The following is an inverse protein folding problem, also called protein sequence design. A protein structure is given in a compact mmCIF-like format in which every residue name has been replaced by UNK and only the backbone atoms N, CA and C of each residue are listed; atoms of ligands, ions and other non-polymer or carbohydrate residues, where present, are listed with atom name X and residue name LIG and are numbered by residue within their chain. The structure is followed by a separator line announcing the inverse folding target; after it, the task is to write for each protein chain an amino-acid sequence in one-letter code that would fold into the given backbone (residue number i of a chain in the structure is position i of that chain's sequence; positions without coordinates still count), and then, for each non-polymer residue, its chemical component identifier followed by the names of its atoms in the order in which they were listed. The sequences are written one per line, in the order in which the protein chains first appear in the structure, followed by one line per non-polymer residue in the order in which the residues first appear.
data_IF_610610966199
#
_entry.id   IF_610610966199
#
_cell.length_a   1.000
_cell.length_b   1.000
_cell.length_c   1.000
_cell.angle_alpha   90.00
_cell.angle_beta   90.00
_cell.angle_gamma   90.00
#
_symmetry.space_group_name_H-M   'P 1'
#
loop_
_entity.id
_entity.type
_entity.pdbx_description
1 polymer ?
#
# COMPACT_ATOMS: atom_id res chain seq x y z
N UNK A 1 11.69 -6.07 -21.68
CA UNK A 1 12.90 -6.54 -21.56
C UNK A 1 13.53 -5.48 -20.73
N UNK A 2 13.81 -6.16 -19.38
CA UNK A 2 14.52 -4.59 -18.58
C UNK A 2 16.00 -4.56 -18.40
N UNK A 3 16.55 -5.24 -18.93
CA UNK A 3 18.19 -5.21 -19.38
C UNK A 3 18.78 -4.30 -19.67
N UNK A 4 17.77 -2.98 -20.37
CA UNK A 4 18.18 -1.63 -20.07
C UNK A 4 18.39 -0.68 -18.87
N UNK A 5 17.20 -0.90 -17.47
CA UNK A 5 17.11 -0.62 -16.44
C UNK A 5 19.11 -0.32 -15.54
N UNK A 6 18.90 0.98 -15.19
CA UNK A 6 19.82 0.76 -14.20
C UNK A 6 19.87 0.00 -12.77
N UNK A 7 20.89 -0.45 -12.41
CA UNK A 7 20.99 -1.13 -10.83
C UNK A 7 20.41 -1.16 -9.89
N UNK A 8 20.07 0.26 -9.66
CA UNK A 8 19.27 0.82 -8.80
C UNK A 8 17.85 0.85 -8.86
N UNK A 9 17.29 1.20 -9.87
CA UNK A 9 16.05 0.75 -10.48
C UNK A 9 15.43 -0.47 -10.64
N UNK A 10 16.38 -1.58 -10.80
CA UNK A 10 16.61 -2.82 -11.10
C UNK A 10 16.30 -3.95 -9.79
N UNK A 11 17.55 -3.13 -9.01
CA UNK A 11 17.13 -3.91 -7.32
C UNK A 11 15.80 -3.28 -6.68
N UNK A 12 15.18 -2.34 -7.20
CA UNK A 12 13.88 -1.57 -6.36
C UNK A 12 12.98 -2.24 -6.40
N UNK A 13 12.66 -2.54 -8.03
CA UNK A 13 12.26 -3.37 -8.87
C UNK A 13 11.94 -4.88 -8.84
N UNK A 14 12.62 -5.45 -8.03
CA UNK A 14 12.89 -6.68 -7.49
C UNK A 14 12.12 -6.88 -6.43
N UNK A 15 12.95 -5.70 -5.55
CA UNK A 15 12.07 -5.58 -4.25
C UNK A 15 10.20 -5.76 -3.93
N UNK A 16 10.31 -5.04 -5.44
CA UNK A 16 8.81 -4.63 -5.15
C UNK A 16 7.65 -5.64 -5.92
N UNK A 17 8.28 -6.27 -6.96
CA UNK A 17 7.91 -7.64 -7.44
C UNK A 17 8.63 -8.29 -7.75
N UNK A 18 9.17 -9.35 -6.90
CA UNK A 18 9.92 -10.47 -6.87
C UNK A 18 9.67 -11.48 -7.63
N UNK A 19 8.38 -11.57 -8.25
CA UNK A 19 8.56 -12.84 -9.19
C UNK A 19 8.37 -11.93 -10.63
N UNK A 20 8.51 -11.10 -10.95
CA UNK A 20 8.59 -10.49 -12.32
C UNK A 20 9.08 -11.39 -13.32
N UNK A 21 10.67 -11.75 -13.01
CA UNK A 21 11.62 -12.15 -13.49
C UNK A 21 11.03 -13.81 -14.35
N UNK A 22 9.60 -14.34 -13.42
CA UNK A 22 9.41 -15.35 -13.76
C UNK A 22 7.83 -15.47 -14.54
N UNK A 23 7.61 -14.37 -14.77
CA UNK A 23 6.59 -13.82 -16.10
C UNK A 23 6.83 -14.55 -17.62
N UNK A 24 5.93 -15.21 -17.71
CA UNK A 24 5.51 -15.64 -18.65
C UNK A 24 4.81 -14.51 -19.22
N UNK A 25 5.56 -14.16 -20.47
CA UNK A 25 5.38 -12.94 -21.24
C UNK A 25 4.04 -12.88 -22.06
N UNK A 26 3.26 -13.64 -21.85
CA UNK A 26 1.88 -14.14 -23.01
C UNK A 26 0.90 -14.11 -21.72
N UNK A 27 0.89 -13.79 -20.58
CA UNK A 27 -0.21 -13.93 -19.90
C UNK A 27 -1.33 -12.61 -20.25
N UNK A 28 -2.52 -12.37 -20.48
CA UNK A 28 -2.67 -10.96 -20.99
C UNK A 28 -3.07 -10.59 -19.43
N UNK A 29 -3.05 -8.99 -20.19
CA UNK A 29 -3.27 -8.15 -18.76
C UNK A 29 -1.51 -8.17 -17.74
N UNK A 30 -0.80 -8.71 -17.81
CA UNK A 30 0.82 -9.12 -17.03
C UNK A 30 1.12 -8.11 -16.58
N UNK A 31 1.20 -7.18 -18.00
CA UNK A 31 2.02 -5.77 -17.54
C UNK A 31 1.22 -4.56 -16.85
N UNK A 32 -0.47 -4.92 -16.86
CA UNK A 32 -0.65 -3.81 -16.39
C UNK A 32 -0.79 -4.46 -14.31
N UNK A 33 -1.00 -5.62 -14.37
CA UNK A 33 -0.97 -6.54 -13.17
C UNK A 33 0.24 -5.82 -12.48
N UNK A 34 1.36 -5.91 -13.17
CA UNK A 34 2.83 -5.55 -12.27
C UNK A 34 2.31 -3.90 -11.97
N UNK A 35 2.42 -3.48 -13.24
CA UNK A 35 2.24 -1.74 -12.76
C UNK A 35 1.49 -1.50 -11.76
N UNK A 36 -0.18 -1.96 -11.38
CA UNK A 36 -0.82 -2.15 -10.10
C UNK A 36 -0.28 -2.78 -8.95
N UNK A 37 0.76 -3.93 -8.59
CA UNK A 37 1.05 -4.32 -7.89
C UNK A 37 2.65 -3.61 -7.20
N UNK A 38 2.83 -2.64 -8.55
CA UNK A 38 4.40 -1.74 -7.93
C UNK A 38 3.60 -0.60 -7.11
N UNK A 39 2.32 -0.04 -7.58
CA UNK A 39 1.66 1.34 -6.91
C UNK A 39 1.42 0.84 -6.19
N UNK A 40 0.61 -0.44 -6.16
CA UNK A 40 0.10 -0.64 -4.55
C UNK A 40 0.95 -1.21 -3.02
N UNK A 41 2.04 -1.77 -3.73
CA UNK A 41 3.15 -1.89 -2.66
C UNK A 41 3.69 -0.85 -2.13
N UNK A 42 3.99 0.35 -2.98
CA UNK A 42 4.66 1.85 -2.56
C UNK A 42 3.19 2.33 -1.61
N UNK A 43 2.06 2.25 -2.20
CA UNK A 43 1.32 3.26 -1.40
C UNK A 43 0.75 2.23 0.36
N UNK A 44 1.49 1.07 0.29
CA UNK A 44 1.27 0.19 1.50
C UNK A 44 2.32 0.39 2.41
N UNK A 45 3.50 0.38 1.66
CA UNK A 45 5.11 1.01 2.53
C UNK A 45 5.11 2.71 2.76
N UNK A 46 4.67 3.46 1.97
CA UNK A 46 5.00 4.74 2.03
C UNK A 46 3.29 5.80 2.45
N UNK A 47 2.30 5.03 2.67
CA UNK A 47 1.53 5.65 3.21
C UNK A 47 0.47 4.65 3.77
N UNK A 48 0.26 3.50 4.00
CA UNK A 48 -1.03 2.85 4.68
C UNK A 48 -0.18 2.53 6.10
N UNK A 49 1.42 2.23 5.80
CA UNK A 49 1.98 1.40 6.93
C UNK A 49 2.36 2.68 7.99
N UNK A 50 2.49 3.93 7.31
CA UNK A 50 2.52 5.26 8.37
C UNK A 50 1.72 5.27 9.79
N UNK A 51 1.97 5.59 11.32
CA UNK A 51 1.34 5.90 12.21
C UNK A 51 0.15 6.87 11.90
N UNK A 52 0.17 8.04 10.97
CA UNK A 52 -0.57 8.73 10.62
C UNK A 52 0.02 9.83 9.69
N UNK A 53 -0.42 9.85 8.14
CA UNK A 53 0.37 10.84 7.20
C UNK A 53 0.37 12.30 7.43
N UNK A 54 1.49 12.45 7.27
CA UNK A 54 1.95 14.33 7.52
C UNK A 54 2.43 14.32 9.32
N UNK A 55 2.55 13.30 10.05
CA UNK A 55 3.79 13.88 10.89
C UNK A 55 5.22 13.65 10.53
N UNK A 56 5.87 13.81 11.32
CA UNK A 56 7.60 13.88 10.81
C UNK A 56 7.84 12.28 12.12
N UNK A 57 8.98 11.86 11.98
CA UNK A 57 9.27 10.72 12.48
C UNK A 57 9.59 11.02 14.16
N UNK A 58 9.97 12.53 14.52
CA UNK A 58 10.27 12.70 15.83
C UNK A 58 8.64 12.63 16.28
N UNK A 59 7.49 12.81 15.67
CA UNK A 59 6.45 13.17 16.64
C UNK A 59 5.77 11.80 16.87
N UNK A 60 6.02 10.59 15.57
CA UNK A 60 5.41 9.59 15.76
C UNK A 60 5.97 8.82 16.60
N UNK A 61 7.72 8.91 17.22
CA UNK A 61 8.25 8.16 18.13
C UNK A 61 7.38 8.90 19.82
N UNK A 62 7.39 10.27 19.32
CA UNK A 62 5.99 10.75 20.42
C UNK A 62 5.02 10.05 21.06
N UNK A 63 4.39 9.98 19.97
CA UNK A 63 3.10 8.98 19.89
C UNK A 63 3.27 7.42 20.14
N UNK A 64 3.79 6.87 19.93
CA UNK A 64 4.70 5.43 20.30
C UNK A 64 4.89 5.15 21.67
N UNK A 65 5.63 6.27 22.32
CA UNK A 65 6.40 6.39 23.79
C UNK A 65 5.13 6.62 24.42
N UNK A 66 4.21 7.14 24.25
CA UNK A 66 2.36 7.77 24.81
C UNK A 66 1.83 6.49 24.85
N UNK A 67 1.34 5.64 23.73
CA UNK A 67 0.81 4.42 23.89
C UNK A 67 1.59 3.62 24.07
N UNK A 68 3.10 3.67 24.63
CA UNK A 68 3.31 2.58 25.87
C UNK A 68 3.52 2.78 26.93
N UNK A 69 3.48 4.12 27.44
CA UNK A 69 3.62 4.64 28.64
C UNK A 69 2.19 4.08 28.84
N UNK A 70 0.84 4.34 28.54
CA UNK A 70 -0.58 4.03 28.61
C UNK A 70 -0.32 2.48 28.73
N UNK A 71 -0.03 1.59 27.43
CA UNK A 71 -0.37 0.26 28.08
C UNK A 71 0.39 -0.54 29.39
N UNK A 72 1.47 0.55 30.16
CA UNK A 72 1.93 -0.18 31.24
C UNK A 72 1.06 0.22 32.61
N UNK A 73 0.25 2.10 32.42
CA UNK A 73 -0.89 1.66 32.95
C UNK A 73 -2.19 1.87 33.21
N UNK A 74 -2.56 1.18 32.20
CA UNK A 74 -3.57 0.96 31.72
C UNK A 74 -3.95 -1.02 30.87
N UNK A 75 -4.29 -1.77 31.41
CA UNK A 75 -4.82 -3.03 31.46
C UNK A 75 -5.58 -2.85 30.61
N UNK A 76 -6.79 -2.10 29.71
CA UNK A 76 -7.64 -2.23 28.69
C UNK A 76 -7.31 -1.89 27.38
N UNK A 77 -6.85 -2.94 26.69
CA UNK A 77 -6.72 -2.46 24.74
C UNK A 77 -7.90 -1.55 24.58
N UNK A 78 -9.12 -1.69 24.92
CA UNK A 78 -10.36 -0.80 24.85
C UNK A 78 -10.30 0.79 25.39
N UNK A 79 -9.60 0.71 26.10
CA UNK A 79 -9.04 2.40 26.36
C UNK A 79 -8.34 2.92 25.52
N UNK A 80 -6.76 1.96 25.65
CA UNK A 80 -5.25 2.44 24.73
C UNK A 80 -6.08 2.74 23.40
N UNK A 81 -6.75 1.67 22.30
CA UNK A 81 -7.60 2.05 21.37
C UNK A 81 -8.70 3.67 21.38
N UNK A 82 -9.22 3.54 22.09
CA UNK A 82 -10.18 4.50 21.99
C UNK A 82 -9.61 6.03 22.08
N UNK A 83 -8.19 5.87 23.21
CA UNK A 83 -7.50 7.12 23.26
C UNK A 83 -6.73 7.63 21.79
N UNK A 84 -6.01 6.52 21.09
CA UNK A 84 -5.55 6.54 19.95
C UNK A 84 -6.69 6.92 19.10
N UNK A 85 -7.73 6.63 18.41
CA UNK A 85 -8.64 7.13 17.66
C UNK A 85 -8.98 8.32 18.26
N UNK A 86 -9.17 8.58 19.60
CA UNK A 86 -10.08 9.98 19.49
C UNK A 86 -8.59 10.97 19.40
N UNK A 87 -7.51 10.69 19.44
CA UNK A 87 -6.38 11.40 19.73
C UNK A 87 -5.79 11.48 18.36
N UNK A 88 -6.06 11.16 17.13
CA UNK A 88 -5.97 10.89 15.69
C UNK A 88 -7.21 11.61 15.18
N UNK A 89 -8.35 11.58 15.87
CA UNK A 89 -9.27 12.11 15.06
C UNK A 89 -9.21 13.59 15.62
N UNK A 90 -8.78 13.92 16.25
CA UNK A 90 -8.48 15.69 16.87
C UNK A 90 -6.97 15.74 15.64
N UNK A 91 -6.03 15.36 15.59
CA UNK A 91 -5.46 15.78 14.56
C UNK A 91 -6.06 15.84 13.16
N UNK A 92 -6.73 14.96 12.51
CA UNK A 92 -7.50 14.82 11.46
C UNK A 92 -8.12 15.84 11.14
N UNK A 93 -9.00 16.56 12.58
CA UNK A 93 -9.96 17.75 12.43
C UNK A 93 -9.63 19.20 12.54
N UNK A 94 -8.29 19.16 13.59
CA UNK A 94 -7.89 20.37 14.13
C UNK A 94 -6.23 20.94 13.41
N UNK A 95 -5.42 19.72 12.90
CA UNK A 95 -4.35 19.77 12.67
C UNK A 95 -3.89 19.81 11.73
N UNK A 96 -4.61 19.49 10.68
CA UNK A 96 -4.28 19.05 9.04
C UNK A 96 -3.59 20.60 8.46
N UNK A 97 -4.28 21.89 8.98
CA UNK A 97 -3.75 22.89 8.34
C UNK A 97 -1.85 23.22 8.64
N UNK A 98 -1.97 22.47 9.98
CA UNK A 98 -0.72 22.71 10.39
C UNK A 98 0.52 21.67 9.92
N UNK A 99 -0.37 20.68 9.08
CA UNK A 99 0.24 19.57 9.18
C UNK A 99 0.36 19.39 7.44
N UNK A 100 0.14 20.23 7.02
CA UNK A 100 -0.29 20.41 5.64
C UNK A 100 0.95 20.64 4.12
N UNK A 101 1.89 21.30 5.44
CA UNK A 101 3.37 21.67 4.36
C UNK A 101 4.17 19.58 4.16
N UNK A 102 4.21 19.32 5.61
CA UNK A 102 4.86 18.11 5.61
C UNK A 102 4.16 16.85 4.85
N UNK A 103 2.84 16.84 4.87
CA UNK A 103 1.72 16.39 4.34
C UNK A 103 2.20 16.22 2.51
N UNK A 104 2.38 17.83 1.99
CA UNK A 104 2.14 18.28 0.92
C UNK A 104 3.44 17.72 0.19
N UNK A 105 4.60 17.69 1.04
CA UNK A 105 6.27 17.11 0.78
C UNK A 105 5.59 15.84 0.71
N UNK A 106 5.00 14.93 1.85
CA UNK A 106 5.54 13.09 1.82
C UNK A 106 4.06 13.06 0.63
N UNK A 107 3.01 13.47 -0.10
CA UNK A 107 2.30 13.45 -1.41
C UNK A 107 3.56 13.14 -2.02
N UNK A 108 4.07 14.56 -2.22
CA UNK A 108 5.28 14.40 -3.58
C UNK A 108 6.23 13.24 -3.66
N UNK A 109 7.20 13.28 -2.37
CA UNK A 109 7.89 12.07 -2.34
C UNK A 109 7.17 11.28 -3.31
N UNK A 110 6.07 10.18 -2.76
CA UNK A 110 5.61 8.96 -2.77
C UNK A 110 5.07 9.16 -4.50
N UNK A 111 4.70 10.48 -4.96
CA UNK A 111 4.52 10.87 -6.48
C UNK A 111 5.46 10.42 -6.57
N UNK A 112 6.65 11.09 -7.09
CA UNK A 112 7.70 11.06 -7.47
C UNK A 112 8.44 9.77 -7.52
N UNK A 113 8.47 8.78 -6.46
CA UNK A 113 8.69 7.57 -6.37
C UNK A 113 8.28 6.67 -7.37
N UNK A 114 6.48 6.85 -7.26
CA UNK A 114 6.07 5.83 -8.05
C UNK A 114 6.47 6.59 -9.37
N UNK A 115 6.47 7.67 -10.15
CA UNK A 115 6.69 8.48 -11.32
C UNK A 115 7.85 7.73 -11.85
N UNK A 116 8.85 7.73 -10.91
CA UNK A 116 10.00 7.21 -11.57
C UNK A 116 10.11 5.94 -11.91
N UNK A 117 9.54 4.65 -11.03
CA UNK A 117 9.61 3.60 -11.02
C UNK A 117 8.36 3.21 -12.67
N UNK A 118 7.23 3.81 -12.33
CA UNK A 118 6.46 4.05 -13.63
C UNK A 118 7.10 4.33 -15.15
N UNK A 119 8.22 5.06 -14.63
CA UNK A 119 8.64 5.90 -15.88
C UNK A 119 9.75 4.87 -16.89
N UNK A 120 10.54 4.31 -15.65
CA UNK A 120 11.54 3.11 -16.05
C UNK A 120 10.85 1.68 -16.52
N UNK A 121 9.71 1.72 -16.05
CA UNK A 121 9.63 0.13 -16.69
C UNK A 121 8.11 0.16 -18.04
N UNK A 122 7.81 1.76 -18.20
CA UNK A 122 7.39 2.06 -19.38
C UNK A 122 8.11 2.24 -20.97
N UNK A 123 9.24 2.90 -20.42
CA UNK A 123 10.14 3.73 -21.56
C UNK A 123 10.42 2.19 -22.45
N UNK A 124 9.88 2.33 -23.65
CA UNK A 124 10.10 1.03 -24.55
C UNK A 124 11.79 1.41 -24.83
N UNK A 125 12.86 0.73 -25.05
CA UNK A 125 13.89 0.72 -25.84
C UNK A 125 14.88 2.15 -26.14
N UNK A 126 15.80 1.99 -26.30
CA UNK A 126 16.98 2.93 -27.26
C UNK A 126 16.53 3.78 -28.43
N UNK A 127 15.41 4.14 -28.37
CA UNK A 127 15.10 4.75 -29.35
C UNK A 127 13.65 5.57 -29.57
N UNK A 128 13.07 5.58 -28.38
CA UNK A 128 12.26 6.84 -27.63
C UNK A 128 13.19 7.54 -27.03
N UNK A 129 12.73 8.65 -28.46
CA UNK A 129 12.91 9.65 -27.87
C UNK A 129 12.35 10.83 -26.51
N UNK A 130 12.74 10.70 -25.68
CA UNK A 130 11.87 11.89 -24.63
C UNK A 130 11.65 12.84 -25.72
N UNK A 131 9.91 12.92 -26.19
CA UNK A 131 9.44 14.14 -26.32
C UNK A 131 9.68 15.47 -25.37
N UNK A 132 10.65 16.16 -25.92
CA UNK A 132 11.23 17.46 -25.12
C UNK A 132 9.80 18.24 -24.62
N UNK A 133 8.74 17.96 -24.69
CA UNK A 133 7.75 18.76 -24.33
C UNK A 133 6.49 18.22 -23.46
N UNK A 134 7.38 18.54 -22.19
CA UNK A 134 6.25 18.92 -20.99
C UNK A 134 7.95 19.03 -19.91
N UNK A 135 8.31 19.72 -19.92
CA UNK A 135 9.65 20.51 -18.88
C UNK A 135 8.75 21.72 -18.05
N UNK A 136 7.05 21.69 -18.46
CA UNK A 136 7.03 22.86 -17.78
C UNK A 136 5.28 23.13 -17.32
N UNK A 137 4.66 21.58 -17.69
CA UNK A 137 3.41 22.18 -16.98
C UNK A 137 3.62 20.16 -16.19
N UNK A 138 2.62 19.91 -15.35
CA UNK A 138 2.56 18.46 -14.95
C UNK A 138 1.18 18.22 -15.48
N UNK A 139 1.91 16.70 -16.16
CA UNK A 139 0.85 16.22 -17.64
C UNK A 139 -0.13 15.38 -16.61
N UNK A 140 -1.06 14.88 -17.48
CA UNK A 140 -2.71 14.72 -17.00
C UNK A 140 -1.80 13.25 -15.79
N UNK A 141 -1.38 12.92 -16.47
CA UNK A 141 -0.71 11.36 -15.92
C UNK A 141 -0.23 12.29 -14.13
N UNK A 142 0.60 12.77 -14.21
CA UNK A 142 1.35 13.21 -13.15
C UNK A 142 0.33 13.68 -12.04
N UNK A 143 -1.06 14.83 -12.64
CA UNK A 143 -1.80 15.07 -11.88
C UNK A 143 -3.25 14.01 -11.18
N UNK A 144 -3.64 13.10 -12.30
CA UNK A 144 -3.75 11.89 -11.57
C UNK A 144 -2.92 10.74 -10.74
N UNK A 145 -1.85 10.98 -10.80
CA UNK A 145 -1.29 10.21 -9.86
C UNK A 145 -1.16 10.67 -8.41
N UNK A 146 -0.92 12.02 -8.51
CA UNK A 146 -0.83 13.15 -7.45
C UNK A 146 -2.57 12.62 -6.76
N UNK A 147 -3.70 12.65 -7.48
CA UNK A 147 -4.71 12.51 -6.98
C UNK A 147 -4.83 11.39 -6.01
N UNK A 148 -4.38 10.54 -6.78
CA UNK A 148 -4.70 9.13 -6.24
C UNK A 148 -3.79 8.92 -4.89
N UNK A 149 -2.73 9.21 -4.75
CA UNK A 149 -1.78 9.68 -3.75
C UNK A 149 -2.44 10.38 -2.29
N UNK A 150 -3.06 11.46 -2.72
CA UNK A 150 -3.92 12.21 -1.76
C UNK A 150 -5.29 11.60 -1.46
N UNK A 151 -5.63 10.90 -2.37
CA UNK A 151 -6.99 10.06 -2.04
C UNK A 151 -6.46 8.32 -0.70
N UNK A 152 -5.22 8.35 -0.91
CA UNK A 152 -4.89 7.50 -0.23
C UNK A 152 -4.64 8.11 0.78
N UNK A 153 -4.27 8.76 1.13
CA UNK A 153 -3.79 9.77 2.28
C UNK A 153 -4.40 10.10 3.54
N UNK A 154 -5.59 10.36 2.73
CA UNK A 154 -7.00 10.46 3.16
C UNK A 154 -7.94 9.32 3.66
N UNK A 155 -7.79 8.45 3.06
CA UNK A 155 -7.96 7.01 3.30
C UNK A 155 -7.34 6.85 4.58
N UNK A 156 -5.71 6.63 4.61
CA UNK A 156 -5.47 6.00 5.67
C UNK A 156 -5.71 6.79 6.95
N UNK A 157 -5.71 8.11 7.04
CA UNK A 157 -5.94 9.20 7.84
C UNK A 157 -7.34 8.41 8.71
N UNK A 158 -8.50 8.32 7.49
CA UNK A 158 -9.62 7.62 8.21
C UNK A 158 -9.45 6.04 9.21
N UNK A 159 -8.35 5.13 7.99
CA UNK A 159 -8.65 4.53 9.20
C UNK A 159 -7.87 3.75 10.30
N UNK A 160 -6.89 4.66 10.41
CA UNK A 160 -6.23 4.75 11.59
C UNK A 160 -6.90 5.63 12.70
N UNK A 161 -8.03 6.40 12.56
CA UNK A 161 -8.95 7.26 13.59
C UNK A 161 -9.85 6.25 14.11
N UNK A 162 -10.14 5.11 13.98
CA UNK A 162 -10.93 4.00 14.39
C UNK A 162 -10.67 3.40 15.52
N UNK A 163 -11.39 3.29 16.16
CA UNK A 163 -11.53 2.39 17.47
C UNK A 163 -10.96 1.00 17.59
N UNK A 164 -11.38 0.71 16.35
CA UNK A 164 -11.04 -0.93 15.42
C UNK A 164 -9.99 -0.27 14.95
N UNK A 165 -9.18 -1.67 15.31
CA UNK A 165 -7.74 -1.81 14.42
C UNK A 165 -8.08 -2.28 12.52
N UNK A 166 -7.63 -1.10 11.80
CA UNK A 166 -8.05 -1.33 10.53
C UNK A 166 -6.70 -1.62 10.06
N UNK A 167 -6.60 -3.09 8.94
CA UNK A 167 -5.52 -3.02 8.86
C UNK A 167 -5.24 -3.23 7.34
N UNK A 168 -4.72 -2.29 6.60
CA UNK A 168 -4.45 -2.70 5.23
C UNK A 168 -3.00 -4.11 5.21
N UNK A 169 -4.05 -4.93 4.32
CA UNK A 169 -3.58 -6.94 4.30
C UNK A 169 -2.88 -6.55 3.23
N UNK A 170 -1.48 -6.86 2.64
CA UNK A 170 -1.39 -7.21 1.62
C UNK A 170 0.09 -8.30 1.82
N UNK A 171 -0.50 -9.36 1.07
CA UNK A 171 0.58 -10.49 1.72
C UNK A 171 1.74 -10.48 1.06
N UNK A 172 3.13 -11.06 1.46
CA UNK A 172 4.32 -11.06 1.28
C UNK A 172 4.58 -11.68 0.17
N UNK A 173 4.76 -11.84 -0.79
CA UNK A 173 5.34 -12.73 -1.90
C UNK A 173 6.93 -12.40 -2.08
N UNK A 174 7.74 -14.09 -1.84
CA UNK A 174 9.11 -14.38 -1.57
C UNK A 174 9.23 -15.24 -2.73
N UNK A 175 10.93 -15.39 -3.96
CA UNK A 175 11.09 -16.68 -4.30
C UNK A 175 10.98 -17.66 -3.25
N UNK A 176 11.66 -17.34 -2.41
CA UNK A 176 12.16 -18.52 -1.22
C UNK A 176 11.06 -19.43 -0.84
N UNK A 177 9.79 -18.64 -0.38
CA UNK A 177 8.77 -19.47 0.19
C UNK A 177 7.79 -18.52 -0.83
N UNK A 178 6.95 -18.95 -1.63
CA UNK A 178 5.51 -18.84 -2.14
C UNK A 178 4.51 -18.78 -0.88
N UNK A 179 3.65 -18.06 -0.80
CA UNK A 179 2.60 -17.65 -0.37
C UNK A 179 1.05 -18.12 -1.42
N UNK A 180 0.64 -19.27 -0.60
CA UNK A 180 -0.61 -19.63 -1.51
C UNK A 180 -1.58 -19.07 -1.21
N UNK A 181 -3.02 -18.98 -2.06
CA UNK A 181 -3.80 -18.50 -2.19
C UNK A 181 -4.77 -18.69 -0.96
N UNK A 182 -5.54 -18.07 -0.22
CA UNK A 182 -6.34 -17.75 1.04
C UNK A 182 -8.04 -17.39 0.66
N UNK A 183 -8.61 -18.57 0.10
CA UNK A 183 -10.28 -17.83 -0.41
C UNK A 183 -10.82 -16.98 0.50
N UNK A 184 -10.18 -17.55 1.84
CA UNK A 184 -11.13 -16.41 2.78
C UNK A 184 -10.53 -14.67 3.00
N UNK A 185 -9.07 -14.44 2.57
CA UNK A 185 -8.64 -13.02 2.41
C UNK A 185 -8.23 -12.50 1.22
N UNK A 186 -8.36 -13.60 0.23
CA UNK A 186 -8.09 -13.27 -1.29
C UNK A 186 -9.13 -13.67 -2.52
N UNK A 187 -8.86 -12.67 -3.76
CA UNK A 187 -9.82 -12.83 -4.30
C UNK A 187 -8.49 -12.81 -6.22
N UNK A 188 -9.13 -13.67 -6.81
CA UNK A 188 -8.10 -14.09 -7.86
C UNK A 188 -8.22 -13.09 -8.95
N UNK A 189 -7.62 -12.76 -9.52
CA UNK A 189 -7.95 -11.84 -11.26
C UNK A 189 -7.39 -11.90 -12.49
N UNK A 190 -7.30 -13.69 -12.36
CA UNK A 190 -6.88 -13.81 -13.63
C UNK A 190 -8.15 -14.21 -13.80
N UNK A 191 -9.24 -14.45 -14.19
CA UNK A 191 -10.71 -14.57 -14.48
C UNK A 191 -10.66 -16.44 -14.95
N UNK A 192 -10.31 -17.08 -14.45
CA UNK A 192 -9.78 -18.40 -15.11
C UNK A 192 -10.87 -18.61 -14.03
N UNK A 193 -12.09 -19.55 -14.54
CA UNK A 193 -13.53 -20.03 -13.58
C UNK A 193 -12.82 -21.73 -12.55
N UNK A 194 -11.94 -21.32 -12.11
CA UNK A 194 -11.42 -22.85 -11.11
C UNK A 194 -12.05 -22.37 -9.96
N UNK A 195 -12.27 -23.24 -9.12
CA UNK A 195 -13.33 -23.63 -8.26
C UNK A 195 -12.63 -23.25 -6.57
N UNK A 196 -13.12 -22.73 -5.33
CA UNK A 196 -12.00 -22.32 -4.33
C UNK A 196 -11.10 -23.25 -3.97
N UNK A 197 -11.42 -24.40 -4.16
CA UNK A 197 -10.65 -25.47 -3.33
C UNK A 197 -8.95 -26.10 -4.00
N UNK A 198 -9.43 -25.88 -5.82
CA UNK A 198 -8.34 -25.87 -6.97
C UNK A 198 -7.30 -24.35 -6.63
N UNK A 199 -8.13 -23.46 -6.45
CA UNK A 199 -7.57 -22.16 -5.69
C UNK A 199 -6.52 -22.43 -4.64
N UNK A 200 -6.73 -22.75 -3.80
CA UNK A 200 -6.22 -22.62 -2.48
C UNK A 200 -4.94 -23.80 -2.79
N UNK A 201 -4.79 -24.31 -3.27
CA UNK A 201 -3.30 -25.04 -4.02
C UNK A 201 -2.35 -24.07 -4.88
N UNK A 202 -2.73 -23.11 -4.95
CA UNK A 202 -1.91 -21.89 -6.43
C UNK A 202 -1.17 -20.94 -5.16
N UNK A 203 0.08 -20.91 -5.95
CA UNK A 203 0.51 -19.88 -5.41
C UNK A 203 0.37 -18.72 -5.94
N UNK A 204 0.50 -17.47 -4.91
CA UNK A 204 -0.09 -16.43 -5.22
C UNK A 204 1.29 -15.76 -6.15
N UNK A 205 1.67 -15.10 -7.37
CA UNK A 205 2.09 -14.48 -8.55
C UNK A 205 2.57 -13.12 -7.66
N UNK A 206 1.49 -12.08 -8.08
CA UNK A 206 1.49 -10.67 -7.16
C UNK A 206 0.11 -10.23 -6.65
N UNK A 207 -0.23 -9.50 -5.87
CA UNK A 207 -0.41 -8.48 -5.25
C UNK A 207 -1.15 -7.58 -5.89
N UNK A 208 -2.06 -7.24 -6.83
CA UNK A 208 -2.36 -6.48 -7.46
C UNK A 208 -3.03 -5.29 -6.90
N UNK A 209 -4.19 -5.50 -5.47
CA UNK A 209 -4.62 -4.44 -5.17
C UNK A 209 -4.78 -4.65 -3.10
N UNK A 210 -4.55 -4.33 -2.77
CA UNK A 210 -4.12 -4.37 -0.75
C UNK A 210 -5.43 -5.26 -0.48
N UNK A 211 -6.10 -5.76 0.52
CA UNK A 211 -7.15 -5.99 1.45
C UNK A 211 -6.71 -5.32 2.23
N UNK A 212 -8.41 -5.51 2.88
CA UNK A 212 -8.62 -4.56 4.39
C UNK A 212 -9.43 -5.52 4.84
N UNK A 213 -8.50 -5.68 6.24
CA UNK A 213 -8.95 -6.24 7.74
C UNK A 213 -9.32 -5.79 8.84
N UNK A 214 -10.24 -5.69 9.30
CA UNK A 214 -10.87 -4.96 10.79
C UNK A 214 -10.63 -5.96 11.88
N UNK A 215 -9.71 -5.33 12.83
CA UNK A 215 -9.88 -6.29 13.99
C UNK A 215 -10.72 -5.14 15.26
N UNK A 216 -11.13 -5.98 15.75
CA UNK A 216 -12.06 -5.65 17.39
C UNK A 216 -13.18 -4.80 17.18
N UNK A 217 -14.31 -4.64 18.10
CA UNK A 217 -15.18 -4.33 17.70
C UNK A 217 -15.52 -2.56 17.50
N UNK A 218 -16.76 -2.06 17.55
CA UNK A 218 -16.98 -0.60 17.55
C UNK A 218 -16.64 0.11 18.62
N UNK A 219 -15.95 -0.66 19.38
CA UNK A 219 -16.09 0.15 21.04
C UNK A 219 -14.02 -0.02 21.22
N UNK A 220 -13.71 -0.65 20.11
CA UNK A 220 -12.02 -0.78 20.35
C UNK A 220 -11.54 -1.70 21.21
N UNK A 221 -12.41 -2.71 21.89
CA UNK A 221 -12.48 -3.72 22.24
C UNK A 221 -12.89 -5.47 21.50
N UNK A 222 -12.53 -6.43 22.03
CA UNK A 222 -12.71 -7.68 21.53
C UNK A 222 -11.79 -7.98 19.98
N UNK A 223 -10.37 -7.86 20.24
CA UNK A 223 -9.66 -7.85 19.79
C UNK A 223 -9.21 -9.05 18.56
N UNK A 224 -9.83 -10.69 18.99
CA UNK A 224 -10.55 -11.72 18.95
C UNK A 224 -10.86 -11.59 17.53
N UNK A 225 -11.92 -10.52 17.48
CA UNK A 225 -12.91 -10.00 16.42
C UNK A 225 -11.95 -9.84 14.70
N UNK A 226 -12.05 -10.71 13.83
CA UNK A 226 -11.35 -10.28 12.74
C UNK A 226 -12.21 -10.86 11.72
N UNK A 227 -12.59 -9.71 10.71
CA UNK A 227 -13.59 -9.27 9.73
C UNK A 227 -12.80 -8.81 8.59
N UNK A 228 -12.74 -9.65 7.48
CA UNK A 228 -12.33 -9.05 5.98
C UNK A 228 -13.49 -8.21 5.58
N UNK A 229 -12.79 -6.84 5.48
CA UNK A 229 -13.58 -6.20 4.80
C UNK A 229 -13.57 -5.76 3.44
N UNK A 230 -12.00 -5.96 2.88
CA UNK A 230 -11.91 -6.35 1.80
C UNK A 230 -11.15 -7.02 1.37
N UNK A 231 -11.19 -7.98 0.31
CA UNK A 231 -10.49 -9.19 0.00
C UNK A 231 -9.19 -8.28 -0.75
N UNK A 232 -8.03 -8.88 -0.73
CA UNK A 232 -6.87 -8.79 -1.48
C UNK A 232 -7.27 -9.12 -2.85
N UNK A 233 -6.51 -7.92 -4.47
CA UNK A 233 -6.92 -9.05 -5.01
C UNK A 233 -5.71 -9.41 -5.71
N UNK A 234 -5.32 -10.65 -6.07
CA UNK A 234 -3.86 -11.36 -6.70
C UNK A 234 -4.46 -11.76 -7.94
N UNK A 235 -2.95 -11.81 -8.34
CA UNK A 235 -2.72 -12.84 -9.32
C UNK A 235 -2.12 -14.56 -8.84
N UNK A 236 -2.66 -15.86 -9.52
CA UNK A 236 -2.43 -16.42 -9.07
C UNK A 236 -1.63 -17.50 -10.32
N UNK A 237 -0.61 -18.69 -10.15
CA UNK A 237 -0.32 -19.60 -10.78
C UNK A 237 -0.23 -20.86 -10.41
#
# INVERSE_FOLDING_TARGET
DFDCLDATTLAELKRLAPTYEHQDHHAPGAKVHLLQSIVSRILVEMVFDTYFPGLSDEQVQRFHQMEETLSQLVRSEESINHWRASTLALLRRDAIQNLQDETNTHIEEVTLRTKRILDAITIDGPGSTPSASDSSHPSTRDSSLRSLVTDAVDLARLLVAQKAILRVNMPEVSLHQPALFDPDTLEDVSGEDEDEEALASREIWCVVFPGLIKHGDEKGGRMELRNVIAKARVLVR
#
